data_IF_087935789100
#
_entry.id   IF_087935789100
#
_cell.length_a   1.000
_cell.length_b   1.000
_cell.length_c   1.000
_cell.angle_alpha   90.00
_cell.angle_beta   90.00
_cell.angle_gamma   90.00
#
_symmetry.space_group_name_H-M   'P 1'
#
loop_
_entity.id
_entity.type
_entity.pdbx_description
1 polymer ?
#
# COMPACT_ATOMS: atom_id res chain seq x y z
N UNK A 1 2.10 32.98 -0.62
CA UNK A 1 2.68 31.58 -1.27
C UNK A 1 1.90 31.38 -0.12
N UNK A 2 0.88 30.21 -0.71
CA UNK A 2 0.11 29.80 0.08
C UNK A 2 0.30 28.47 0.26
N UNK A 3 0.96 27.78 0.92
CA UNK A 3 1.08 25.81 0.88
C UNK A 3 -0.37 25.57 1.61
N UNK A 4 -1.34 25.56 1.59
CA UNK A 4 -2.51 25.34 2.22
C UNK A 4 -3.59 24.66 0.72
N UNK A 5 -3.72 23.74 0.45
CA UNK A 5 -4.41 22.49 1.08
C UNK A 5 -4.12 20.64 0.70
N UNK A 6 -2.81 20.28 0.63
CA UNK A 6 -3.18 19.02 -0.31
C UNK A 6 -3.11 17.70 0.71
N UNK A 7 -3.88 18.35 1.97
CA UNK A 7 -3.58 17.41 3.13
C UNK A 7 -4.65 17.09 3.72
N UNK A 8 -6.16 17.65 3.24
CA UNK A 8 -7.48 17.23 3.84
C UNK A 8 -7.97 16.13 3.29
N UNK A 9 -7.22 15.37 2.32
CA UNK A 9 -8.00 14.06 1.74
C UNK A 9 -6.51 12.57 2.02
N UNK A 10 -6.05 13.15 3.07
CA UNK A 10 -4.75 12.08 2.91
C UNK A 10 -5.22 11.21 4.47
N UNK A 11 -6.34 11.68 4.83
CA UNK A 11 -5.97 10.71 6.02
C UNK A 11 -6.81 9.73 6.47
N UNK A 12 -8.28 9.51 5.88
CA UNK A 12 -9.19 8.24 5.43
C UNK A 12 -8.57 7.18 4.07
N UNK A 13 -8.16 8.03 3.36
CA UNK A 13 -7.24 7.53 2.09
C UNK A 13 -6.21 6.81 2.65
N UNK A 14 -5.51 7.35 3.33
CA UNK A 14 -4.33 6.82 3.92
C UNK A 14 -4.44 5.83 5.10
N UNK A 15 -5.52 5.65 5.70
CA UNK A 15 -6.02 4.89 6.56
C UNK A 15 -6.80 3.51 6.01
N UNK A 16 -7.26 3.92 5.12
CA UNK A 16 -7.92 2.95 4.08
C UNK A 16 -7.13 2.00 3.10
N UNK A 17 -6.17 2.72 2.79
CA UNK A 17 -4.88 2.35 1.96
C UNK A 17 -4.33 0.92 2.45
N UNK A 18 -3.69 1.45 3.85
CA UNK A 18 -2.88 0.82 4.88
C UNK A 18 -4.06 -0.41 5.42
N UNK A 19 -4.83 -0.41 6.02
CA UNK A 19 -5.84 -1.29 6.08
C UNK A 19 -5.25 -2.53 5.46
N UNK A 20 -6.20 -1.81 3.57
CA UNK A 20 -6.37 -2.86 2.75
C UNK A 20 -4.49 -3.27 2.46
N UNK A 21 -3.61 -3.00 2.55
CA UNK A 21 -2.44 -3.26 2.35
C UNK A 21 -2.03 -4.07 3.77
N UNK A 22 -2.44 -3.97 4.98
CA UNK A 22 -2.23 -5.10 6.17
C UNK A 22 -3.12 -6.22 5.66
N UNK A 23 -3.87 -6.26 5.51
CA UNK A 23 -4.87 -7.47 5.10
C UNK A 23 -4.75 -8.02 4.01
N UNK A 24 -3.89 -7.63 3.14
CA UNK A 24 -3.72 -8.41 2.53
C UNK A 24 -2.69 -9.30 2.44
N UNK A 25 -1.24 -8.34 2.98
CA UNK A 25 -0.01 -8.75 3.07
C UNK A 25 -0.07 -9.82 4.21
N UNK A 26 -1.03 -10.07 5.04
CA UNK A 26 -1.40 -10.76 6.07
C UNK A 26 -1.93 -12.18 5.51
N UNK A 27 -2.53 -12.10 4.59
CA UNK A 27 -3.25 -13.71 4.06
C UNK A 27 -1.86 -14.04 2.58
N UNK A 28 -1.27 -12.88 1.87
CA UNK A 28 0.31 -13.53 1.62
C UNK A 28 1.21 -14.11 1.48
N UNK A 29 1.80 -13.22 2.87
CA UNK A 29 2.50 -13.41 3.37
C UNK A 29 2.24 -15.02 4.54
N UNK A 30 0.73 -15.44 4.82
CA UNK A 30 0.71 -16.20 5.90
C UNK A 30 1.00 -15.73 7.80
N UNK A 31 0.97 -14.87 7.86
CA UNK A 31 0.89 -14.12 9.11
C UNK A 31 0.49 -12.90 9.99
N UNK A 32 -0.03 -13.31 10.83
CA UNK A 32 -0.95 -11.65 11.44
C UNK A 32 -0.20 -11.03 12.04
N UNK A 33 1.37 -11.36 11.97
CA UNK A 33 2.18 -9.69 12.82
C UNK A 33 2.48 -9.11 11.49
N UNK A 34 1.53 -8.10 11.37
CA UNK A 34 1.78 -7.02 10.62
C UNK A 34 1.54 -5.69 11.51
N UNK A 35 2.17 -4.82 11.00
CA UNK A 35 1.78 -3.36 12.60
C UNK A 35 1.92 -2.72 11.57
N UNK A 36 0.96 -1.56 11.89
CA UNK A 36 0.86 -0.57 11.43
C UNK A 36 1.93 0.79 12.33
N UNK A 37 2.65 1.70 11.76
CA UNK A 37 3.66 2.66 12.19
C UNK A 37 2.60 3.37 13.30
N UNK A 38 2.77 4.03 14.37
CA UNK A 38 3.71 3.74 15.03
C UNK A 38 3.66 2.66 16.07
N UNK A 39 4.50 1.27 16.32
CA UNK A 39 4.49 0.60 17.29
C UNK A 39 5.16 0.42 18.57
N UNK A 40 4.58 -0.07 19.01
CA UNK A 40 5.95 -0.55 20.20
C UNK A 40 7.18 -0.68 20.27
N UNK A 41 7.87 -0.26 20.48
CA UNK A 41 9.40 -0.96 20.46
C UNK A 41 9.91 -1.99 21.04
N UNK A 42 9.19 -2.79 21.76
CA UNK A 42 9.17 -4.11 22.13
C UNK A 42 8.47 -5.27 21.15
N UNK A 43 7.77 -4.59 20.32
CA UNK A 43 7.79 -5.66 19.07
C UNK A 43 8.83 -5.96 18.53
N UNK A 44 9.28 -7.58 17.99
CA UNK A 44 10.02 -7.90 17.38
C UNK A 44 9.75 -7.61 15.97
N UNK A 45 10.01 -6.69 15.49
CA UNK A 45 9.73 -6.38 13.57
C UNK A 45 10.67 -7.26 12.98
N UNK A 46 10.54 -7.86 11.67
CA UNK A 46 11.60 -8.63 11.17
C UNK A 46 11.88 -7.75 9.75
N UNK A 47 10.77 -7.33 9.75
CA UNK A 47 10.60 -6.08 8.11
C UNK A 47 9.84 -5.09 8.37
N UNK A 48 10.66 -3.68 8.00
CA UNK A 48 9.79 -2.38 7.90
C UNK A 48 9.62 -2.35 6.46
N UNK A 49 7.78 -2.26 6.48
CA UNK A 49 7.84 -1.23 4.61
C UNK A 49 7.15 0.19 5.07
N UNK A 50 8.05 0.63 3.97
CA UNK A 50 7.80 2.28 3.69
C UNK A 50 7.17 2.72 2.64
N UNK A 51 5.53 2.90 2.32
CA UNK A 51 5.17 3.32 1.03
C UNK A 51 5.11 4.80 0.82
N UNK A 52 5.26 5.14 -0.20
CA UNK A 52 5.29 6.86 -0.83
C UNK A 52 3.89 6.66 -1.87
N UNK A 53 3.01 6.89 -1.51
CA UNK A 53 1.64 7.16 -2.89
C UNK A 53 1.19 8.21 -3.37
N UNK A 54 1.86 8.21 -4.52
CA UNK A 54 2.09 9.57 -5.26
C UNK A 54 1.41 9.88 -5.89
N UNK A 55 -0.07 8.55 -6.74
CA UNK A 55 -1.60 9.11 -6.66
C UNK A 55 -2.09 7.71 -6.62
N UNK A 56 -3.28 8.02 -6.08
CA UNK A 56 -4.66 6.84 -5.65
C UNK A 56 -5.63 7.99 -5.77
N UNK A 57 -6.21 7.70 -7.53
CA UNK A 57 -7.60 8.00 -7.35
C UNK A 57 -7.86 7.29 -8.72
N UNK A 58 -9.73 7.83 -9.43
CA UNK A 58 -10.14 7.24 -9.85
C UNK A 58 -11.18 7.92 -10.68
N UNK A 59 -11.90 7.73 -11.55
CA UNK A 59 -13.31 8.08 -12.11
C UNK A 59 -14.41 6.97 -12.61
N UNK A 60 -15.23 7.08 -12.23
CA UNK A 60 -16.15 6.32 -13.05
C UNK A 60 -16.51 5.95 -14.89
N UNK A 61 -16.36 5.37 -14.96
CA UNK A 61 -16.25 4.88 -16.20
C UNK A 61 -15.05 5.08 -17.45
N UNK A 62 -13.97 5.19 -16.24
CA UNK A 62 -12.09 5.41 -16.97
C UNK A 62 -11.84 4.51 -16.13
N UNK A 63 -10.44 4.65 -15.61
CA UNK A 63 -9.59 3.73 -14.30
C UNK A 63 -9.21 4.36 -13.41
N UNK A 64 -9.12 3.30 -12.21
CA UNK A 64 -7.89 3.72 -10.96
C UNK A 64 -6.36 3.45 -11.63
N UNK A 65 -5.91 4.57 -11.04
CA UNK A 65 -4.46 5.21 -11.05
C UNK A 65 -3.90 4.49 -9.66
N UNK A 66 -2.93 3.69 -9.41
CA UNK A 66 -2.31 4.04 -8.20
C UNK A 66 -0.59 3.65 -9.10
N UNK A 67 -0.19 4.72 -7.98
CA UNK A 67 0.94 4.54 -8.57
C UNK A 67 1.91 5.14 -6.75
N UNK A 68 2.87 4.63 -7.00
CA UNK A 68 3.75 4.42 -5.00
C UNK A 68 5.01 4.21 -5.82
N UNK A 69 5.96 4.70 -5.07
CA UNK A 69 7.33 4.28 -4.25
C UNK A 69 6.87 3.18 -3.18
N UNK A 70 7.83 2.12 -3.01
CA UNK A 70 7.92 1.17 -1.69
C UNK A 70 9.46 0.85 -1.75
N UNK A 71 9.91 0.85 -0.22
CA UNK A 71 11.10 0.42 0.03
C UNK A 71 10.78 0.00 1.43
N UNK A 72 11.73 -1.61 1.85
CA UNK A 72 11.41 -2.49 2.46
C UNK A 72 13.23 -2.48 3.51
N UNK A 73 13.24 -2.64 4.63
CA UNK A 73 14.53 -2.51 5.27
C UNK A 73 14.07 -3.68 6.25
N UNK A 74 15.19 -4.02 6.53
CA UNK A 74 15.23 -4.60 8.16
C UNK A 74 14.65 -4.12 9.23
N UNK A 75 14.18 -4.91 10.23
CA UNK A 75 13.48 -4.63 11.26
C UNK A 75 13.79 -3.49 11.83
N UNK A 76 15.28 -3.48 12.24
CA UNK A 76 15.75 -2.41 12.90
C UNK A 76 15.84 -0.81 11.96
N UNK A 77 15.32 -0.96 10.76
CA UNK A 77 14.66 -0.18 10.06
C UNK A 77 16.22 0.88 9.37
N UNK A 78 17.45 -0.24 9.78
CA UNK A 78 18.69 0.87 8.90
C UNK A 78 19.33 0.43 7.78
N UNK A 79 18.89 -0.87 7.57
CA UNK A 79 19.26 -1.63 5.97
C UNK A 79 18.30 -1.76 5.24
N UNK A 80 18.45 -0.77 3.97
CA UNK A 80 17.16 -0.87 2.77
C UNK A 80 17.94 -2.60 2.00
N UNK A 81 16.72 -3.24 2.21
CA UNK A 81 16.78 -4.27 1.39
C UNK A 81 16.55 -4.76 0.20
N UNK A 82 15.50 -3.68 -0.21
CA UNK A 82 14.70 -3.50 -1.44
C UNK A 82 13.53 -2.62 -1.98
N UNK A 83 14.19 -1.98 -3.11
CA UNK A 83 12.97 -0.93 -3.13
C UNK A 83 12.41 -0.95 -4.79
N UNK A 84 11.07 -0.49 -4.90
CA UNK A 84 10.42 -0.47 -6.04
C UNK A 84 9.88 0.54 -6.25
N UNK A 85 9.18 1.25 -8.10
CA UNK A 85 7.93 1.46 -7.68
C UNK A 85 6.87 1.34 -8.53
N UNK A 86 6.15 1.24 -8.79
CA UNK A 86 4.59 0.72 -9.49
C UNK A 86 3.62 1.66 -10.20
N UNK A 87 2.79 1.40 -11.16
CA UNK A 87 1.89 2.02 -11.75
C UNK A 87 1.08 1.10 -12.09
N UNK A 88 0.07 0.93 -11.63
CA UNK A 88 -1.53 0.31 -11.78
C UNK A 88 -2.34 0.90 -12.26
N UNK A 89 -2.88 0.29 -13.01
CA UNK A 89 -3.97 0.92 -14.09
C UNK A 89 -5.12 -0.25 -13.82
N UNK A 90 -6.08 0.09 -13.24
CA UNK A 90 -7.22 -1.00 -13.19
C UNK A 90 -8.66 -0.09 -13.70
N UNK A 91 -9.24 -1.28 -14.73
CA UNK A 91 -10.56 -0.60 -15.84
C UNK A 91 -11.74 -0.46 -14.47
N UNK A 92 -12.37 0.66 -14.67
CA UNK A 92 -14.02 0.85 -13.74
C UNK A 92 -15.18 0.26 -15.09
N UNK A 93 -15.61 -1.19 -14.25
CA UNK A 93 -16.40 -1.65 -14.96
C UNK A 93 -18.05 -1.23 -15.76
N UNK A 94 -18.21 -0.69 -14.92
CA UNK A 94 -19.30 0.39 -14.51
C UNK A 94 -19.51 1.30 -14.47
N UNK A 95 -20.32 2.12 -14.36
CA UNK A 95 -20.54 3.88 -13.90
C UNK A 95 -20.79 3.49 -12.47
N UNK A 96 -20.94 2.39 -11.39
CA UNK A 96 -21.33 2.39 -10.48
C UNK A 96 -19.88 3.09 -9.10
N UNK A 97 -20.29 3.39 -8.09
CA UNK A 97 -19.78 3.05 -6.91
C UNK A 97 -18.89 2.09 -6.74
N UNK A 98 -19.67 1.03 -6.87
CA UNK A 98 -19.18 -0.37 -6.36
C UNK A 98 -17.98 -0.92 -7.17
N UNK A 99 -18.47 -0.39 -8.73
CA UNK A 99 -17.26 -1.10 -9.62
C UNK A 99 -16.00 -0.10 -9.48
N UNK A 100 -15.84 1.34 -8.81
CA UNK A 100 -14.97 2.45 -8.48
C UNK A 100 -14.24 1.58 -7.96
N UNK A 101 -15.11 1.23 -6.70
CA UNK A 101 -14.31 0.89 -5.43
C UNK A 101 -13.38 -0.74 -5.37
N UNK A 102 -13.89 -1.44 -6.45
CA UNK A 102 -13.78 -2.62 -6.66
C UNK A 102 -12.44 -2.45 -7.41
N UNK A 103 -12.40 -1.60 -8.25
CA UNK A 103 -11.04 -0.68 -8.98
C UNK A 103 -10.13 -0.68 -8.03
N UNK A 104 -10.54 0.12 -7.04
CA UNK A 104 -9.26 0.85 -5.80
C UNK A 104 -8.67 -0.56 -5.19
N UNK A 105 -9.67 -1.31 -5.01
CA UNK A 105 -9.14 -2.50 -4.43
C UNK A 105 -8.41 -3.53 -4.93
N UNK A 106 -8.85 -3.92 -6.35
CA UNK A 106 -8.05 -4.31 -7.09
C UNK A 106 -6.23 -3.83 -7.82
N UNK A 107 -6.50 -2.50 -7.40
CA UNK A 107 -5.08 -1.50 -7.67
C UNK A 107 -3.96 -1.96 -6.50
N UNK A 108 -4.77 -2.12 -4.94
CA UNK A 108 -4.05 -2.03 -3.90
C UNK A 108 -3.44 -3.36 -3.33
N UNK A 109 -4.27 -4.07 -3.87
CA UNK A 109 -4.09 -6.05 -4.14
C UNK A 109 -2.93 -6.49 -5.29
N UNK A 110 -2.89 -5.69 -6.22
CA UNK A 110 -1.53 -6.03 -7.27
C UNK A 110 -0.10 -5.50 -6.51
N UNK A 111 -0.76 -4.19 -5.82
CA UNK A 111 0.57 -3.89 -4.90
C UNK A 111 1.22 -4.98 -3.92
N UNK A 112 0.25 -5.03 -3.22
CA UNK A 112 0.55 -5.61 -2.43
C UNK A 112 1.11 -7.35 -2.74
N UNK A 113 0.74 -7.86 -3.84
CA UNK A 113 1.67 -9.17 -4.42
C UNK A 113 2.77 -8.45 -4.69
N UNK A 114 2.98 -8.00 -5.11
CA UNK A 114 4.71 -7.34 -5.65
C UNK A 114 5.67 -7.10 -4.69
N UNK A 115 4.65 -6.30 -3.10
CA UNK A 115 5.97 -6.18 -1.96
C UNK A 115 6.11 -7.44 -1.47
N UNK A 116 4.57 -8.56 -1.66
CA UNK A 116 4.41 -9.76 -0.73
C UNK A 116 5.61 -10.70 -1.66
N UNK A 117 5.86 -10.38 -3.03
CA UNK A 117 6.90 -11.41 -3.60
C UNK A 117 8.46 -10.73 -3.07
N UNK A 118 8.72 -9.92 -2.61
CA UNK A 118 10.08 -9.40 -2.09
C UNK A 118 9.90 -9.61 -0.78
N UNK A 119 9.27 -9.39 0.29
CA UNK A 119 9.68 -10.32 1.51
C UNK A 119 9.89 -11.58 1.61
N UNK A 120 8.54 -11.94 1.01
CA UNK A 120 8.75 -13.86 0.96
C UNK A 120 10.19 -14.12 0.32
N UNK A 121 10.87 -13.65 -0.46
CA UNK A 121 12.17 -13.73 -1.05
C UNK A 121 13.27 -13.51 0.05
N UNK A 122 13.20 -13.10 1.32
CA UNK A 122 13.93 -12.51 2.18
C UNK A 122 13.70 -13.29 3.15
N UNK A 123 12.02 -13.85 3.27
CA UNK A 123 11.95 -14.79 4.79
C UNK A 123 12.33 -16.26 4.86
N UNK A 124 13.23 -16.86 3.36
CA UNK A 124 13.34 -18.03 3.45
C UNK A 124 15.53 -18.03 3.04
#
# INVERSE_FOLDING_TARGET
MELVELAQWAEPLSESFARAMTDNLSVLLGTYRIFHFPWRSAVPIDYQVAFHVVQFDGRPQEQVLLRAHWQVFTGDGQTLLDSGHALIRETVADPSVEALVAAHSRAVAQLSREVAAVIAKRAG
#
